data_IF_851016427306
#
_entry.id   IF_851016427306
#
_cell.length_a   1.000
_cell.length_b   1.000
_cell.length_c   1.000
_cell.angle_alpha   90.00
_cell.angle_beta   90.00
_cell.angle_gamma   90.00
#
_symmetry.space_group_name_H-M   'P 1'
#
loop_
_entity.id
_entity.type
_entity.pdbx_description
1 polymer ?
#
# COMPACT_ATOMS: atom_id res chain seq x y z
N UNK A 1 -7.16 -6.44 -17.14
CA UNK A 1 -7.97 -7.92 -16.29
C UNK A 1 -8.15 -7.21 -15.22
N UNK A 2 -8.61 -6.13 -14.60
CA UNK A 2 -8.98 -5.78 -13.22
C UNK A 2 -9.40 -7.07 -12.37
N UNK A 3 -8.65 -7.75 -11.44
CA UNK A 3 -9.18 -8.43 -10.69
C UNK A 3 -9.81 -7.44 -9.53
N UNK A 4 -11.34 -7.95 -9.29
CA UNK A 4 -11.93 -7.80 -8.20
C UNK A 4 -11.16 -7.88 -6.42
N UNK A 5 -10.40 -7.24 -5.75
CA UNK A 5 -10.02 -7.70 -4.41
C UNK A 5 -10.94 -8.33 -3.60
N UNK A 6 -12.20 -8.05 -3.64
CA UNK A 6 -13.50 -8.20 -2.43
C UNK A 6 -13.98 -9.45 -2.57
N UNK A 7 -13.84 -10.77 -4.18
CA UNK A 7 -13.61 -10.73 -4.51
C UNK A 7 -13.19 -12.56 -4.08
N UNK A 8 -11.60 -11.99 -3.82
CA UNK A 8 -10.62 -12.88 -3.55
C UNK A 8 -11.10 -13.61 -2.48
N UNK A 9 -10.78 -15.13 -2.29
CA UNK A 9 -10.85 -15.79 -1.09
C UNK A 9 -9.53 -15.60 -0.54
N UNK A 10 -9.54 -15.55 1.21
CA UNK A 10 -8.68 -15.33 2.02
C UNK A 10 -7.42 -16.01 1.81
N UNK A 11 -7.43 -17.02 1.51
CA UNK A 11 -6.28 -17.54 1.52
C UNK A 11 -5.23 -17.65 -0.26
N UNK A 12 -6.28 -17.17 -0.62
CA UNK A 12 -5.47 -16.95 -2.01
C UNK A 12 -4.66 -15.59 -2.19
N UNK A 13 -5.71 -14.63 -1.59
CA UNK A 13 -5.01 -13.42 -1.01
C UNK A 13 -3.66 -12.96 -0.33
N UNK A 14 -3.88 -14.35 0.50
CA UNK A 14 -2.59 -14.39 1.18
C UNK A 14 -1.75 -14.92 0.83
N UNK A 15 -1.77 -16.09 -0.22
CA UNK A 15 -0.99 -16.45 -0.99
C UNK A 15 0.23 -14.96 -1.88
N UNK A 16 -1.15 -14.42 -2.30
CA UNK A 16 -0.73 -13.07 -3.47
C UNK A 16 -0.07 -12.41 -2.73
N UNK A 17 -0.31 -11.92 -1.26
CA UNK A 17 -0.05 -10.83 -0.42
C UNK A 17 1.59 -11.46 -0.67
N UNK A 18 2.00 -12.54 0.06
CA UNK A 18 3.60 -13.43 0.23
C UNK A 18 4.56 -13.58 -1.47
N UNK A 19 3.49 -13.71 -2.05
CA UNK A 19 4.61 -13.41 -3.61
C UNK A 19 4.78 -12.25 -4.10
N UNK A 20 3.85 -11.30 -3.74
CA UNK A 20 4.76 -9.92 -4.20
C UNK A 20 5.57 -9.26 -2.96
N UNK A 21 5.24 -10.07 -2.01
CA UNK A 21 6.20 -8.86 -1.19
C UNK A 21 7.50 -9.57 -0.81
N UNK A 22 7.77 -11.28 -1.60
CA UNK A 22 8.82 -11.68 -1.58
C UNK A 22 9.87 -11.01 -2.91
N UNK A 23 8.78 -10.61 -4.11
CA UNK A 23 9.40 -10.33 -5.37
C UNK A 23 9.45 -8.44 -4.78
N UNK A 24 9.39 -8.10 -4.24
CA UNK A 24 9.19 -6.67 -3.53
C UNK A 24 10.24 -6.40 -2.79
N UNK A 25 10.76 -7.49 -2.09
CA UNK A 25 11.42 -7.34 -0.70
C UNK A 25 10.63 -6.56 0.03
N UNK A 26 9.60 -6.96 0.93
CA UNK A 26 8.59 -5.99 1.49
C UNK A 26 8.12 -7.45 2.75
N UNK A 27 8.28 -6.92 3.94
CA UNK A 27 8.08 -8.17 4.80
C UNK A 27 6.70 -7.23 5.02
N UNK A 28 5.47 -8.43 5.21
CA UNK A 28 4.16 -8.30 5.26
C UNK A 28 4.23 -7.42 6.67
N UNK A 29 4.66 -7.63 7.74
CA UNK A 29 4.02 -7.22 8.94
C UNK A 29 4.61 -6.30 9.57
N UNK A 30 5.83 -5.49 9.09
CA UNK A 30 6.06 -4.17 8.99
C UNK A 30 5.90 -3.40 8.85
N UNK A 31 5.80 -2.16 9.37
CA UNK A 31 5.56 -0.34 8.74
C UNK A 31 6.87 0.42 8.25
N UNK A 32 5.98 0.60 7.19
CA UNK A 32 6.79 1.80 6.91
C UNK A 32 6.86 2.89 6.85
N UNK A 33 7.60 4.00 6.64
CA UNK A 33 7.42 5.48 6.50
C UNK A 33 6.77 5.56 4.89
N UNK A 34 6.38 7.27 5.03
CA UNK A 34 5.93 7.38 3.67
C UNK A 34 7.14 7.36 2.72
N UNK A 35 8.40 7.72 3.08
CA UNK A 35 9.46 7.79 2.24
C UNK A 35 10.22 5.91 1.94
N UNK A 36 10.03 5.20 2.76
CA UNK A 36 10.15 4.05 2.41
C UNK A 36 8.48 3.28 1.33
N UNK A 37 8.02 3.23 2.12
CA UNK A 37 6.98 3.42 0.98
C UNK A 37 6.72 3.32 -0.31
N UNK A 38 6.51 4.78 -0.48
CA UNK A 38 6.98 5.26 -2.20
C UNK A 38 8.31 4.45 -2.87
N UNK A 39 9.36 4.26 -1.88
CA UNK A 39 10.73 3.52 -2.42
C UNK A 39 10.00 2.23 -2.83
N UNK A 40 9.38 1.48 -1.77
CA UNK A 40 9.10 0.00 -1.70
C UNK A 40 8.10 -0.23 -3.41
N UNK A 41 7.12 0.94 -3.84
CA UNK A 41 6.33 1.14 -4.64
C UNK A 41 6.84 0.77 -6.19
N UNK A 42 8.10 1.10 -6.31
CA UNK A 42 8.71 1.20 -7.35
C UNK A 42 8.98 -0.39 -7.82
N UNK A 43 9.23 -0.78 -9.06
CA UNK A 43 9.39 -1.68 -9.31
C UNK A 43 10.59 -2.46 -8.85
N UNK A 44 11.06 -3.61 -8.62
CA UNK A 44 12.33 -3.66 -8.18
C UNK A 44 13.63 -3.64 -8.87
N UNK A 45 13.34 -3.94 -10.38
CA UNK A 45 14.46 -3.61 -11.52
C UNK A 45 14.44 -1.92 -11.97
N UNK A 46 13.70 -1.25 -11.61
CA UNK A 46 13.31 0.23 -11.75
C UNK A 46 14.16 1.21 -10.90
N UNK A 47 14.55 0.35 -9.22
CA UNK A 47 14.50 1.61 -7.65
C UNK A 47 16.34 2.10 -8.05
N UNK A 48 17.28 1.21 -8.93
CA UNK A 48 18.45 1.77 -9.15
C UNK A 48 18.38 3.60 -10.09
N UNK A 49 17.57 3.48 -10.62
CA UNK A 49 17.61 4.31 -11.85
C UNK A 49 16.66 5.63 -10.88
N UNK A 50 15.38 5.18 -10.63
CA UNK A 50 14.07 5.78 -10.36
C UNK A 50 14.39 6.52 -8.74
N UNK A 51 13.55 7.45 -8.54
CA UNK A 51 13.65 8.49 -7.22
C UNK A 51 12.23 8.06 -7.18
N UNK A 52 12.35 7.58 -5.22
CA UNK A 52 10.61 7.63 -4.98
C UNK A 52 9.86 9.08 -5.02
N UNK A 53 8.58 8.81 -5.58
CA UNK A 53 7.79 9.81 -5.83
C UNK A 53 6.80 10.27 -4.59
N UNK A 54 7.16 10.78 -3.46
CA UNK A 54 6.77 10.54 -1.80
C UNK A 54 5.31 11.62 -2.44
N UNK A 55 4.99 12.48 -3.21
CA UNK A 55 4.71 13.55 -3.33
C UNK A 55 3.11 12.65 -4.07
N UNK A 56 3.17 12.17 -5.11
CA UNK A 56 2.49 11.28 -5.21
C UNK A 56 1.56 10.58 -4.45
N UNK A 57 2.52 9.77 -3.61
CA UNK A 57 2.00 8.89 -2.91
C UNK A 57 1.06 9.54 -1.47
N UNK A 58 2.06 10.76 -1.10
CA UNK A 58 0.80 12.13 -0.16
C UNK A 58 -0.86 12.45 -0.61
N UNK A 59 -0.26 12.32 -2.44
CA UNK A 59 -1.70 12.89 -2.86
C UNK A 59 -2.43 11.71 -2.51
N UNK A 60 -2.09 10.34 -2.93
CA UNK A 60 -2.84 9.38 -3.18
C UNK A 60 -3.69 9.20 -1.99
N UNK A 61 -3.34 9.44 -0.83
CA UNK A 61 -3.10 9.21 0.86
C UNK A 61 -4.23 10.06 1.10
N UNK A 62 -3.95 11.14 0.93
CA UNK A 62 -5.23 12.40 1.04
C UNK A 62 -6.08 12.05 0.46
N UNK A 63 -6.40 11.75 -0.69
CA UNK A 63 -7.77 11.35 -1.62
C UNK A 63 -7.90 10.19 -0.86
N UNK A 64 -7.65 9.48 0.02
CA UNK A 64 -8.53 7.79 0.51
C UNK A 64 -7.89 6.87 -0.23
N UNK A 65 -7.42 6.91 -1.57
CA UNK A 65 -7.16 6.45 -2.63
C UNK A 65 -5.38 5.29 -2.22
N UNK A 66 -5.35 4.74 -1.26
CA UNK A 66 -3.81 4.25 -0.49
C UNK A 66 -4.43 3.62 0.89
N UNK A 67 -4.46 2.35 1.06
CA UNK A 67 -4.81 2.40 2.92
C UNK A 67 -3.42 2.83 3.72
N UNK A 68 -3.34 3.18 4.66
CA UNK A 68 -2.82 3.92 5.63
C UNK A 68 -2.73 3.93 6.92
N UNK A 69 -1.59 4.17 7.76
CA UNK A 69 -2.57 4.25 9.86
C UNK A 69 -1.80 5.33 10.18
N UNK A 70 -2.75 6.02 10.50
CA UNK A 70 -2.25 7.37 11.13
C UNK A 70 -1.78 7.11 12.21
N UNK A 71 -0.43 7.27 12.62
CA UNK A 71 0.15 7.43 14.25
C UNK A 71 0.41 8.93 14.80
N UNK A 72 -0.69 9.47 14.23
CA UNK A 72 -1.03 11.21 15.09
C UNK A 72 0.51 12.32 14.64
N UNK A 73 0.50 13.62 15.14
CA UNK A 73 1.42 14.34 14.54
C UNK A 73 1.26 14.40 12.99
N UNK A 74 0.11 14.39 12.51
CA UNK A 74 0.22 14.16 10.77
C UNK A 74 1.02 13.50 9.98
N UNK A 75 1.83 12.43 11.14
CA UNK A 75 2.85 11.40 10.43
C UNK A 75 1.80 10.05 10.54
N UNK A 76 2.25 8.76 9.31
CA UNK A 76 1.77 8.32 8.84
C UNK A 76 2.50 7.07 8.04
N UNK A 77 1.84 5.47 8.53
CA UNK A 77 2.70 4.60 8.07
C UNK A 77 1.76 3.24 7.74
N UNK A 78 2.77 2.84 6.55
CA UNK A 78 1.80 1.87 5.79
C UNK A 78 2.88 0.30 6.43
N UNK A 79 1.93 -0.27 6.50
CA UNK A 79 2.01 -1.79 6.55
C UNK A 79 2.37 -2.58 5.34
N UNK A 80 3.47 -3.35 5.61
CA UNK A 80 3.94 -3.92 4.13
C UNK A 80 3.03 -5.07 3.12
N UNK A 81 1.83 -5.11 3.75
CA UNK A 81 0.88 -6.39 3.32
C UNK A 81 -0.34 -5.10 2.62
N UNK A 82 -0.36 -3.96 3.15
CA UNK A 82 -1.13 -3.07 2.53
C UNK A 82 -0.17 -2.64 1.31
N UNK A 83 0.90 -2.38 1.00
CA UNK A 83 1.50 -2.29 0.15
C UNK A 83 1.68 -3.03 -0.98
N UNK A 84 1.64 -4.74 -0.38
CA UNK A 84 1.55 -5.23 -1.45
C UNK A 84 -0.13 -5.33 -2.13
N UNK A 85 -1.05 -5.09 -1.84
CA UNK A 85 -2.41 -4.82 -2.06
C UNK A 85 -2.14 -3.79 -2.89
N UNK A 86 -1.81 -2.63 -2.68
CA UNK A 86 -1.73 -1.68 -3.53
C UNK A 86 -1.16 -1.75 -4.70
N UNK A 87 0.44 -2.79 -4.48
CA UNK A 87 0.99 -3.06 -5.83
C UNK A 87 -0.21 -3.93 -6.80
N UNK A 88 -0.63 -5.23 -6.39
CA UNK A 88 -1.41 -5.56 -7.07
C UNK A 88 -2.81 -5.29 -7.39
N UNK A 89 -3.75 -4.70 -6.89
CA UNK A 89 -5.01 -3.74 -7.10
C UNK A 89 -4.98 -2.04 -7.11
N UNK A 90 -3.50 -1.95 -7.53
CA UNK A 90 -3.91 -0.08 -7.15
C UNK A 90 -4.27 0.75 -5.94
N UNK A 91 -4.77 1.45 -6.19
CA UNK A 91 -6.53 2.79 -5.90
C UNK A 91 -7.62 1.52 -4.94
N UNK A 92 -8.05 0.29 -5.89
CA UNK A 92 -9.08 -0.51 -5.14
C UNK A 92 -8.56 -1.50 -4.21
N UNK A 93 -7.16 -1.30 -3.63
CA UNK A 93 -6.69 -2.13 -2.70
C UNK A 93 -7.11 -1.55 -1.19
N UNK A 94 -8.07 0.12 -0.92
CA UNK A 94 -8.58 0.58 -0.20
C UNK A 94 -9.65 -0.25 0.15
N UNK A 95 -10.96 -0.95 -0.80
CA UNK A 95 -11.69 -1.59 -0.41
C UNK A 95 -11.54 -3.10 0.74
N UNK A 96 -10.23 -3.46 0.73
CA UNK A 96 -9.58 -4.22 1.67
C UNK A 96 -9.51 -3.98 2.96
N UNK A 97 -9.43 -2.74 3.20
CA UNK A 97 -9.38 -2.20 4.31
C UNK A 97 -10.67 -1.49 5.13
N UNK A 98 -11.58 -1.84 4.67
CA UNK A 98 -12.89 -0.66 4.77
C UNK A 98 -12.54 0.33 4.23
N UNK A 99 -13.09 0.92 3.38
CA UNK A 99 -13.43 2.26 3.00
C UNK A 99 -12.29 3.68 3.95
N UNK A 100 -11.79 4.18 3.85
CA UNK A 100 -11.50 5.22 4.80
C UNK A 100 -12.42 5.86 4.99
N UNK A 101 -13.50 6.05 5.76
CA UNK A 101 -14.69 6.08 6.45
C UNK A 101 -13.46 6.85 7.57
N UNK A 102 -13.21 7.81 7.41
CA UNK A 102 -12.57 8.36 8.79
C UNK A 102 -12.65 10.12 8.30
N UNK A 103 -13.72 10.33 7.94
CA UNK A 103 -13.95 11.98 8.18
C UNK A 103 -13.76 12.36 9.98
N UNK A 104 -12.83 12.32 10.43
CA UNK A 104 -12.51 12.06 11.52
C UNK A 104 -11.00 13.00 12.31
N UNK A 105 -11.31 13.77 12.04
CA UNK A 105 -10.62 15.47 13.26
C UNK A 105 -10.20 15.90 11.52
N UNK A 106 -11.38 16.73 11.33
CA UNK A 106 -10.95 18.01 11.47
C UNK A 106 -12.57 18.90 11.62
#
# INVERSE_FOLDING_TARGET
>A
MTIDPTRIDRDRLDQLRRDVAEKHGIDLYLQYTEQQAAFLLIRPDERSARRADCSTLKRKRRAGKIPHVPLGNNSVAYFGMMLCDFLMFGEQSVTLWGASDERSQQ
#
